data_IF_479660509675
#
_entry.id   IF_479660509675
#
_cell.length_a   1.000
_cell.length_b   1.000
_cell.length_c   1.000
_cell.angle_alpha   90.00
_cell.angle_beta   90.00
_cell.angle_gamma   90.00
#
_symmetry.space_group_name_H-M   'P 1'
#
loop_
_entity.id
_entity.type
_entity.pdbx_description
1 polymer ?
#
# COMPACT_ATOMS: atom_id res chain seq x y z
N UNK A 1 19.68 -13.36 1.06
CA UNK A 1 19.97 -11.68 -0.11
C UNK A 1 19.20 -10.75 0.62
N UNK A 2 19.73 -9.93 0.38
CA UNK A 2 19.05 -8.23 1.13
C UNK A 2 17.27 -7.86 0.23
N UNK A 3 16.59 -7.54 1.10
CA UNK A 3 15.24 -7.42 0.28
C UNK A 3 14.91 -6.41 -0.71
N UNK A 4 15.80 -5.26 -1.04
CA UNK A 4 15.84 -4.46 -2.08
C UNK A 4 16.67 -4.87 -3.28
N UNK A 5 17.18 -5.54 -2.91
CA UNK A 5 18.17 -6.61 -4.19
C UNK A 5 17.40 -7.63 -4.39
N UNK A 6 15.69 -8.03 -3.74
CA UNK A 6 14.88 -8.83 -4.24
C UNK A 6 14.39 -8.74 -5.87
N UNK A 7 14.08 -9.33 -6.98
CA UNK A 7 13.93 -9.20 -8.36
C UNK A 7 12.12 -8.78 -8.25
N UNK A 8 11.23 -9.37 -7.26
CA UNK A 8 10.20 -9.20 -6.76
C UNK A 8 10.18 -7.56 -6.56
N UNK A 9 10.58 -7.54 -5.33
CA UNK A 9 10.69 -6.32 -4.50
C UNK A 9 11.08 -4.62 -5.97
N UNK A 10 12.06 -5.12 -6.15
CA UNK A 10 12.44 -4.40 -7.26
C UNK A 10 11.51 -4.07 -8.38
N UNK A 11 11.31 -4.87 -9.49
CA UNK A 11 10.34 -5.14 -9.93
C UNK A 11 8.66 -4.25 -9.64
N UNK A 12 8.37 -4.75 -8.16
CA UNK A 12 7.36 -3.98 -7.88
C UNK A 12 7.40 -2.66 -7.54
N UNK A 13 8.60 -2.03 -7.28
CA UNK A 13 9.27 -0.89 -6.93
C UNK A 13 9.02 0.23 -8.37
N UNK A 14 9.77 -0.30 -9.46
CA UNK A 14 10.20 -0.05 -10.74
C UNK A 14 9.05 0.14 -11.78
N UNK A 15 8.61 -0.76 -12.00
CA UNK A 15 7.43 -1.03 -12.68
C UNK A 15 6.55 -0.05 -13.04
N UNK A 16 6.29 -0.15 -14.14
CA UNK A 16 4.71 0.96 -15.07
C UNK A 16 3.81 0.33 -14.62
N UNK A 17 3.99 -1.44 -14.11
CA UNK A 17 2.56 -2.15 -13.84
C UNK A 17 2.08 -1.70 -12.49
N UNK A 18 0.75 -1.75 -12.15
CA UNK A 18 -0.08 -1.51 -10.60
C UNK A 18 0.34 -2.82 -10.39
N UNK A 19 0.66 -2.78 -9.10
CA UNK A 19 1.25 -4.31 -8.29
C UNK A 19 1.30 -4.60 -6.89
N UNK A 20 0.59 -5.54 -6.57
CA UNK A 20 0.34 -5.94 -4.86
C UNK A 20 1.87 -7.04 -4.51
N UNK A 21 2.47 -6.60 -3.47
CA UNK A 21 4.17 -6.33 -2.78
C UNK A 21 3.43 -7.37 -1.22
N UNK A 22 3.77 -8.50 -1.00
CA UNK A 22 3.42 -8.73 0.44
C UNK A 22 4.85 -9.22 0.88
N UNK A 23 4.92 -8.76 1.96
CA UNK A 23 6.78 -8.75 2.78
C UNK A 23 6.55 -9.17 3.73
N UNK A 24 7.37 -10.30 4.95
CA UNK A 24 6.87 -10.64 5.41
C UNK A 24 8.07 -10.72 6.39
N UNK A 25 8.32 -10.91 7.72
CA UNK A 25 9.71 -10.95 8.79
C UNK A 25 9.45 -12.38 9.73
N UNK A 26 9.81 -13.52 8.75
CA UNK A 26 9.93 -14.18 9.72
C UNK A 26 11.01 -14.93 10.60
N UNK A 27 11.79 -14.05 10.66
CA UNK A 27 12.52 -14.08 11.93
C UNK A 27 12.39 -13.32 13.19
N UNK A 28 10.91 -12.26 12.90
CA UNK A 28 10.52 -11.24 14.19
C UNK A 28 10.31 -12.20 15.37
N UNK A 29 9.96 -13.39 15.31
CA UNK A 29 9.63 -13.99 16.75
C UNK A 29 10.45 -14.76 17.53
N UNK A 30 11.72 -14.43 16.82
CA UNK A 30 13.11 -15.06 17.52
C UNK A 30 14.06 -13.58 18.06
N UNK A 31 13.64 -12.53 17.33
CA UNK A 31 14.32 -11.52 17.93
C UNK A 31 13.48 -10.06 18.40
N UNK A 32 12.13 -10.50 18.78
CA UNK A 32 10.74 -10.03 18.96
C UNK A 32 11.43 -8.78 20.35
N UNK A 33 11.33 -7.49 20.44
CA UNK A 33 11.65 -6.41 20.77
C UNK A 33 10.34 -5.24 20.76
N UNK A 34 9.42 -5.60 22.11
CA UNK A 34 8.13 -4.35 22.14
C UNK A 34 8.63 -2.98 21.74
N UNK A 35 9.44 -3.00 22.76
CA UNK A 35 10.44 -1.19 21.95
C UNK A 35 11.05 -1.14 20.98
N UNK A 36 10.98 -2.06 20.07
CA UNK A 36 11.12 -1.47 18.64
C UNK A 36 10.50 -2.10 17.29
N UNK A 37 10.39 -1.21 16.28
CA UNK A 37 9.46 -1.73 15.39
C UNK A 37 10.30 -2.99 14.88
N UNK A 38 9.44 -3.11 13.86
CA UNK A 38 9.96 -4.68 13.40
C UNK A 38 10.87 -3.96 11.77
N UNK A 39 11.96 -4.27 11.14
CA UNK A 39 12.72 -3.94 9.88
C UNK A 39 11.58 -3.68 8.68
N UNK A 40 10.59 -4.81 8.68
CA UNK A 40 9.54 -4.31 7.76
C UNK A 40 8.59 -3.42 7.82
N UNK A 41 8.17 -2.81 9.15
CA UNK A 41 7.75 -1.26 9.58
C UNK A 41 8.90 -0.51 9.03
N UNK A 42 9.91 -0.52 9.77
CA UNK A 42 10.95 0.56 9.21
C UNK A 42 11.47 0.44 7.53
N UNK A 43 11.00 -0.45 6.93
CA UNK A 43 11.45 -0.39 5.56
C UNK A 43 9.84 0.52 5.00
N UNK A 44 8.59 0.28 5.64
CA UNK A 44 7.74 0.92 5.14
C UNK A 44 7.47 2.30 5.61
N UNK A 45 8.05 3.15 6.51
CA UNK A 45 7.73 4.15 6.96
C UNK A 45 9.49 5.07 6.09
N UNK A 46 10.30 4.48 5.63
CA UNK A 46 11.57 4.85 4.81
C UNK A 46 10.86 4.76 3.26
N UNK A 47 9.71 4.09 2.86
CA UNK A 47 9.26 4.20 1.55
C UNK A 47 8.28 5.73 1.87
N UNK A 48 7.53 5.67 2.35
CA UNK A 48 6.51 6.43 2.87
C UNK A 48 7.64 8.10 2.41
N UNK A 49 8.24 7.99 3.55
CA UNK A 49 9.36 8.99 3.80
C UNK A 49 9.47 9.76 2.53
N UNK A 50 10.44 8.46 1.86
CA UNK A 50 11.32 8.98 0.35
C UNK A 50 10.20 9.54 -0.77
N UNK A 51 9.24 8.72 -0.81
CA UNK A 51 8.14 8.82 -2.25
C UNK A 51 7.80 10.55 -1.77
N UNK A 52 7.72 10.77 -0.33
CA UNK A 52 6.53 12.18 0.09
C UNK A 52 7.83 12.96 -0.20
N UNK A 53 9.09 12.98 0.12
CA UNK A 53 10.17 13.81 0.14
C UNK A 53 10.51 13.89 -1.44
N UNK A 54 10.34 13.33 -2.10
CA UNK A 54 10.63 13.65 -3.63
C UNK A 54 9.49 14.19 -4.26
N UNK A 55 8.27 13.87 -3.95
CA UNK A 55 7.32 14.51 -4.97
C UNK A 55 6.92 13.36 -5.64
N UNK A 56 7.47 12.18 -5.70
CA UNK A 56 7.32 11.60 -7.22
C UNK A 56 5.89 10.35 -6.85
N UNK A 57 5.28 10.38 -6.24
CA UNK A 57 3.48 10.14 -6.06
C UNK A 57 2.88 10.31 -4.49
N UNK A 58 1.77 9.73 -4.56
CA UNK A 58 1.31 9.77 -3.62
C UNK A 58 1.28 8.81 -2.74
N UNK A 59 2.08 8.71 -1.34
CA UNK A 59 2.10 7.93 -0.91
C UNK A 59 1.05 7.59 0.14
N UNK A 60 0.47 6.31 0.68
CA UNK A 60 -1.31 5.97 1.69
C UNK A 60 -0.45 5.50 2.71
N UNK A 61 -0.81 5.49 4.03
CA UNK A 61 0.18 4.52 4.67
C UNK A 61 -1.42 4.29 5.68
N UNK A 62 -1.02 2.72 6.33
CA UNK A 62 -1.82 2.54 7.70
C UNK A 62 -0.89 1.63 8.25
N UNK A 63 -1.01 1.92 9.71
CA UNK A 63 -0.35 1.07 10.53
C UNK A 63 -1.30 0.40 11.31
N UNK A 64 -1.18 -0.82 10.78
CA UNK A 64 -2.41 -1.87 11.83
C UNK A 64 -1.83 -1.68 13.09
N UNK A 65 -0.72 -2.16 13.59
CA UNK A 65 -0.34 -2.25 14.67
C UNK A 65 -0.53 -0.91 16.08
N UNK A 66 -1.19 0.50 15.31
CA UNK A 66 -1.45 1.30 16.23
C UNK A 66 -2.96 1.38 16.37
N UNK A 67 -3.53 0.55 15.48
CA UNK A 67 -5.19 0.65 15.35
C UNK A 67 -6.21 -1.52 16.00
N UNK A 68 -4.75 -1.87 16.42
CA UNK A 68 -5.34 -3.11 17.11
C UNK A 68 -5.79 -3.33 18.02
N UNK A 69 -6.46 -2.12 18.88
CA UNK A 69 -6.91 -2.08 20.46
C UNK A 69 -8.61 -2.19 20.25
N UNK A 70 -8.96 -3.15 20.58
CA UNK A 70 -10.92 -3.14 20.63
C UNK A 70 -11.59 -1.85 20.91
N UNK A 71 -12.54 -1.61 20.42
CA UNK A 71 -13.26 -0.25 20.33
C UNK A 71 -12.39 0.64 19.34
N UNK A 72 -11.27 0.78 19.57
CA UNK A 72 -10.48 1.75 18.43
C UNK A 72 -11.23 2.20 17.06
N UNK A 73 -11.84 3.59 16.58
CA UNK A 73 -12.24 3.65 15.78
C UNK A 73 -11.88 3.45 14.66
N UNK A 74 -10.45 3.12 14.42
CA UNK A 74 -9.93 3.20 12.89
C UNK A 74 -9.58 1.11 13.05
N UNK A 75 -9.90 0.87 13.63
CA UNK A 75 -9.30 -0.71 14.01
C UNK A 75 -10.35 -1.78 12.42
N UNK A 76 -9.53 -2.61 12.19
CA UNK A 76 -10.00 -3.59 11.16
C UNK A 76 -10.05 -2.97 9.54
N UNK A 77 -10.86 -3.28 8.55
CA UNK A 77 -10.83 -2.89 7.20
C UNK A 77 -11.29 -1.18 6.84
N UNK A 78 -12.96 -1.68 7.63
CA UNK A 78 -13.30 -0.12 7.66
C UNK A 78 -12.68 1.07 7.78
N UNK A 79 -11.57 0.81 9.26
CA UNK A 79 -10.69 1.66 9.89
C UNK A 79 -9.91 2.24 9.05
N UNK A 80 -9.07 1.10 9.08
CA UNK A 80 -7.96 1.46 7.66
C UNK A 80 -8.53 1.65 6.42
N UNK A 81 -9.28 1.10 5.63
CA UNK A 81 -9.84 2.27 4.60
C UNK A 81 -9.97 3.83 4.46
N UNK A 82 -10.70 4.20 5.74
CA UNK A 82 -11.15 5.24 6.64
C UNK A 82 -10.19 5.93 6.78
N UNK A 83 -8.95 5.75 6.75
CA UNK A 83 -7.63 6.29 7.29
C UNK A 83 -7.03 6.75 5.51
N UNK A 84 -6.78 5.60 4.98
CA UNK A 84 -6.54 5.73 3.43
C UNK A 84 -7.11 6.78 2.61
N UNK A 85 -8.39 6.66 2.94
CA UNK A 85 -9.36 7.68 2.09
C UNK A 85 -8.93 9.39 2.66
N UNK A 86 -8.84 9.03 3.47
CA UNK A 86 -9.06 10.65 4.00
C UNK A 86 -7.23 11.07 3.62
N UNK A 87 -6.67 10.54 3.21
CA UNK A 87 -5.23 10.49 3.13
C UNK A 87 -5.21 11.00 1.69
N UNK A 88 -6.00 10.02 0.60
CA UNK A 88 -6.16 10.11 -0.76
C UNK A 88 -6.75 11.64 -1.03
N UNK A 89 -8.04 11.50 0.02
CA UNK A 89 -9.06 12.80 -0.36
C UNK A 89 -8.04 14.65 -0.39
N UNK A 90 -6.72 14.46 0.39
CA UNK A 90 -6.14 15.88 0.34
C UNK A 90 -5.53 16.14 -0.82
N UNK A 91 -5.55 15.10 -1.66
CA UNK A 91 -5.01 15.16 -3.38
C UNK A 91 -6.04 16.04 -4.22
N UNK A 92 -7.47 15.90 -3.75
CA UNK A 92 -8.44 16.47 -4.19
C UNK A 92 -8.86 17.52 -3.82
N UNK A 93 -7.98 18.53 -2.81
CA UNK A 93 -8.32 19.63 -1.90
C UNK A 93 -7.83 20.48 -3.33
N UNK A 94 -9.41 21.45 -3.51
CA UNK A 94 -9.56 22.56 -4.70
C UNK A 94 -9.84 21.64 -6.11
N UNK A 95 -10.01 20.88 -6.12
CA UNK A 95 -11.01 19.89 -6.92
C UNK A 95 -12.32 19.59 -7.14
N UNK A 96 -12.96 19.54 -8.15
CA UNK A 96 -14.53 19.34 -7.63
C UNK A 96 -14.81 17.99 -7.87
N UNK A 97 -15.10 17.73 -6.32
CA UNK A 97 -15.44 16.21 -5.67
C UNK A 97 -16.84 15.61 -6.43
N UNK A 98 -17.04 16.60 -7.92
CA UNK A 98 -18.84 16.12 -7.99
C UNK A 98 -18.72 14.29 -8.66
N UNK A 99 -17.53 14.29 -9.10
CA UNK A 99 -17.48 12.33 -9.27
C UNK A 99 -18.24 11.53 -8.32
N UNK A 100 -17.66 11.97 -6.61
CA UNK A 100 -18.12 11.10 -5.39
C UNK A 100 -19.77 11.59 -5.37
N UNK A 101 -20.57 10.20 -6.09
CA UNK A 101 -22.24 9.99 -5.44
C UNK A 101 -22.62 10.57 -4.57
N UNK A 102 -23.53 10.98 -4.56
CA UNK A 102 -24.39 12.25 -3.29
C UNK A 102 -24.52 10.80 -2.19
N UNK A 103 -24.93 9.24 -2.57
CA UNK A 103 -25.27 8.52 -2.11
C UNK A 103 -24.65 7.46 -1.14
N UNK A 104 -23.06 7.92 -1.92
CA UNK A 104 -21.64 7.63 -0.99
C UNK A 104 -21.65 8.33 -0.16
N UNK A 105 -21.34 9.73 -0.83
CA UNK A 105 -21.20 10.73 0.88
C UNK A 105 -21.73 10.24 1.99
N UNK A 106 -23.57 10.60 1.65
CA UNK A 106 -24.44 10.22 2.71
C UNK A 106 -23.61 8.97 3.75
N UNK A 107 -23.14 7.72 3.01
CA UNK A 107 -22.70 6.31 3.67
C UNK A 107 -21.23 6.55 4.44
N UNK A 108 -20.83 7.28 4.09
CA UNK A 108 -19.59 7.20 4.49
C UNK A 108 -19.19 7.20 6.27
N UNK A 109 -20.12 7.61 6.33
CA UNK A 109 -19.66 7.87 8.09
C UNK A 109 -19.90 6.39 8.14
N UNK A 110 -20.38 5.28 7.79
CA UNK A 110 -20.65 3.95 8.48
C UNK A 110 -19.23 3.18 8.54
N UNK A 111 -19.08 2.79 9.22
CA UNK A 111 -18.32 1.78 9.50
C UNK A 111 -18.30 0.49 8.47
N UNK A 112 -18.51 0.90 7.48
CA UNK A 112 -18.95 -0.37 6.48
C UNK A 112 -17.71 -0.62 5.54
N UNK A 113 -16.78 -1.79 4.96
CA UNK A 113 -15.50 -1.64 4.43
C UNK A 113 -15.68 -1.91 2.79
N UNK A 114 -17.24 -1.91 2.64
CA UNK A 114 -17.60 -2.20 0.92
C UNK A 114 -17.72 -0.26 0.94
N UNK A 115 -18.47 0.55 1.70
CA UNK A 115 -18.47 1.54 1.65
C UNK A 115 -16.96 2.18 1.08
N UNK A 116 -15.95 1.91 2.09
CA UNK A 116 -14.71 2.75 2.17
C UNK A 116 -14.16 2.55 0.89
N UNK A 117 -13.96 1.19 0.64
CA UNK A 117 -13.58 0.52 -0.57
C UNK A 117 -13.76 1.47 -2.07
N UNK A 118 -15.60 1.46 -1.70
CA UNK A 118 -16.09 2.10 -2.76
C UNK A 118 -15.94 3.43 -3.13
N UNK A 119 -15.54 4.13 -2.00
CA UNK A 119 -15.01 5.66 -1.97
C UNK A 119 -13.37 5.21 -2.65
N UNK A 120 -12.52 4.18 -2.36
CA UNK A 120 -11.11 4.19 -2.97
C UNK A 120 -11.41 4.07 -4.60
N UNK A 121 -11.60 3.37 -4.68
CA UNK A 121 -12.13 3.05 -6.29
C UNK A 121 -12.63 4.13 -6.92
N UNK A 122 -13.77 5.30 -6.39
CA UNK A 122 -14.00 6.30 -7.31
C UNK A 122 -13.05 6.87 -7.01
N UNK A 123 -11.77 7.15 -5.72
CA UNK A 123 -11.07 8.16 -6.27
C UNK A 123 -9.41 7.44 -7.18
N UNK A 124 -9.52 6.77 -7.23
CA UNK A 124 -8.47 5.86 -8.19
C UNK A 124 -9.14 6.20 -9.33
N UNK A 125 -10.23 6.13 -9.83
CA UNK A 125 -10.54 6.25 -10.71
C UNK A 125 -10.76 7.66 -11.35
N UNK A 126 -10.55 8.54 -10.82
CA UNK A 126 -10.77 10.09 -11.18
C UNK A 126 -9.87 10.66 -10.87
N UNK A 127 -8.54 10.25 -10.03
CA UNK A 127 -7.39 10.52 -10.02
C UNK A 127 -6.33 10.99 -11.29
N UNK A 128 -5.55 11.85 -11.55
CA UNK A 128 -4.76 12.40 -12.16
C UNK A 128 -3.50 11.36 -12.87
N UNK A 129 -3.17 11.58 -13.56
CA UNK A 129 -2.36 9.83 -13.88
C UNK A 129 -1.00 10.28 -12.74
N UNK A 130 -1.00 9.47 -11.95
CA UNK A 130 0.47 9.18 -10.99
C UNK A 130 0.31 8.28 -10.71
N UNK A 131 1.35 7.95 -9.41
CA UNK A 131 2.04 6.63 -8.74
C UNK A 131 1.22 6.90 -7.30
N UNK A 132 0.42 5.76 -7.03
CA UNK A 132 -0.13 5.75 -5.78
C UNK A 132 0.92 4.60 -5.10
N UNK A 133 1.65 4.95 -3.84
CA UNK A 133 1.95 3.71 -3.24
C UNK A 133 1.67 3.31 -1.61
N UNK A 134 0.29 2.49 -1.79
CA UNK A 134 -0.52 2.39 -0.53
C UNK A 134 -0.23 1.54 0.26
N UNK A 135 0.80 1.36 1.30
CA UNK A 135 1.28 1.26 2.25
C UNK A 135 0.53 0.54 3.43
N UNK A 136 0.21 -1.35 4.01
CA UNK A 136 -0.59 -1.18 5.14
C UNK A 136 0.81 -2.37 5.50
N UNK A 137 0.75 -1.55 6.75
CA UNK A 137 1.87 -2.11 7.96
C UNK A 137 1.35 -2.88 8.76
N UNK A 138 2.15 -4.17 8.85
CA UNK A 138 1.98 -4.78 10.08
C UNK A 138 0.18 -5.77 9.71
N UNK A 139 -0.18 -6.36 8.76
CA UNK A 139 -1.34 -6.79 8.27
C UNK A 139 -1.56 -7.97 9.79
N UNK A 140 -0.99 -8.84 9.93
CA UNK A 140 -0.87 -9.92 10.99
C UNK A 140 -1.57 -9.19 12.15
N UNK A 141 -1.25 -7.99 12.32
CA UNK A 141 -1.98 -7.86 13.47
C UNK A 141 -3.52 -8.13 13.77
N UNK A 142 -3.66 -8.16 12.26
CA UNK A 142 -5.49 -8.50 12.28
C UNK A 142 -5.53 -10.22 12.16
N UNK A 143 -5.19 -10.88 12.32
CA UNK A 143 -4.79 -12.36 12.08
C UNK A 143 -4.98 -12.74 13.67
N UNK A 144 -6.19 -12.57 14.28
CA UNK A 144 -6.93 -12.60 15.64
C UNK A 144 -8.59 -13.13 15.83
N UNK A 145 -9.24 -13.01 14.35
CA UNK A 145 -9.94 -13.55 14.38
C UNK A 145 -11.51 -12.44 14.73
N UNK A 146 -11.12 -11.19 14.78
CA UNK A 146 -11.63 -10.40 15.23
C UNK A 146 -12.44 -9.75 13.22
N UNK A 147 -11.74 -9.79 13.05
CA UNK A 147 -11.42 -9.45 11.57
C UNK A 147 -11.44 -10.59 10.30
N UNK A 148 -11.72 -11.39 10.30
CA UNK A 148 -11.89 -12.75 9.50
C UNK A 148 -12.81 -12.39 8.35
N UNK A 149 -13.93 -11.61 8.14
CA UNK A 149 -14.77 -11.38 7.61
C UNK A 149 -14.15 -10.27 6.26
N UNK A 150 -13.73 -8.74 6.74
CA UNK A 150 -13.22 -7.40 6.10
C UNK A 150 -11.80 -7.83 5.81
N UNK A 151 -10.94 -8.31 6.22
CA UNK A 151 -9.58 -8.36 5.99
C UNK A 151 -9.43 -9.15 4.34
N UNK A 152 -9.95 -10.50 4.49
CA UNK A 152 -9.46 -11.27 3.38
C UNK A 152 -10.02 -10.64 1.84
N UNK A 153 -11.39 -9.99 1.96
CA UNK A 153 -12.35 -9.70 1.42
C UNK A 153 -11.73 -8.06 0.68
N UNK A 154 -10.62 -7.20 1.31
CA UNK A 154 -10.15 -6.34 1.16
C UNK A 154 -8.82 -6.42 0.46
N UNK A 155 -8.12 -7.39 0.79
CA UNK A 155 -7.22 -8.15 0.08
C UNK A 155 -7.54 -8.21 -0.95
N UNK A 156 -8.33 -9.16 -1.37
CA UNK A 156 -9.03 -9.53 -2.78
C UNK A 156 -9.36 -8.72 -3.40
N UNK A 157 -9.94 -7.66 -2.90
CA UNK A 157 -10.43 -6.09 -3.54
C UNK A 157 -9.71 -5.05 -4.16
N UNK A 158 -8.20 -5.58 -3.53
CA UNK A 158 -6.64 -4.90 -3.86
C UNK A 158 -6.23 -5.51 -4.88
N UNK A 159 -6.06 -6.90 -5.00
CA UNK A 159 -5.51 -7.76 -5.68
C UNK A 159 -6.71 -7.27 -7.50
N UNK A 160 -7.78 -7.19 -7.12
CA UNK A 160 -8.52 -6.96 -8.41
C UNK A 160 -8.73 -5.54 -8.98
N UNK A 161 -7.98 -4.96 -7.71
CA UNK A 161 -8.06 -3.61 -8.24
C UNK A 161 -6.70 -3.44 -9.26
N UNK A 162 -5.91 -3.88 -8.65
CA UNK A 162 -4.53 -3.72 -9.26
C UNK A 162 -4.29 -4.88 -10.92
N UNK A 163 -5.24 -5.61 -10.96
CA UNK A 163 -5.56 -6.53 -11.87
C UNK A 163 -6.35 -5.66 -13.44
N UNK A 164 -7.16 -5.44 -12.93
CA UNK A 164 -7.88 -3.97 -13.47
C UNK A 164 -7.32 -3.01 -14.29
N UNK A 165 -6.54 -2.24 -12.81
CA UNK A 165 -5.51 -0.79 -13.74
C UNK A 165 -4.46 -1.85 -14.34
N UNK A 166 -4.17 -3.32 -14.59
CA UNK A 166 -2.81 -3.42 -15.74
C UNK A 166 -3.85 -3.92 -16.97
N UNK A 167 -5.02 -4.75 -16.70
CA UNK A 167 -6.25 -5.46 -17.93
C UNK A 167 -6.83 -4.62 -18.83
N UNK A 168 -6.74 -3.08 -18.70
CA UNK A 168 -7.72 -2.20 -19.08
C UNK A 168 -6.85 -1.74 -20.50
N UNK A 169 -6.09 -2.77 -20.95
CA UNK A 169 -5.21 -3.19 -22.16
C UNK A 169 -5.87 -3.07 -23.71
N UNK A 170 -6.63 -2.31 -23.97
CA UNK A 170 -7.00 -1.92 -25.76
C UNK A 170 -7.17 -0.81 -25.99
N UNK A 171 -6.80 0.64 -25.33
CA UNK A 171 -6.46 2.01 -25.22
C UNK A 171 -4.77 2.14 -24.75
N UNK A 172 -4.73 3.61 -25.26
CA UNK A 172 -3.06 3.81 -24.85
C UNK A 172 -2.87 3.63 -23.34
N UNK A 173 -1.86 3.09 -22.60
CA UNK A 173 -1.57 3.05 -21.89
C UNK A 173 -0.99 4.58 -20.77
N UNK A 174 -0.95 4.85 -21.79
CA UNK A 174 -0.55 6.84 -21.21
C UNK A 174 -1.91 7.40 -20.52
N UNK A 175 -1.52 8.12 -19.14
CA UNK A 175 -2.39 8.11 -18.67
C UNK A 175 -3.36 7.81 -17.92
N UNK A 176 -2.77 6.63 -17.00
CA UNK A 176 -3.59 5.91 -16.34
C UNK A 176 -3.11 6.29 -14.97
N UNK A 177 -3.32 5.87 -13.50
CA UNK A 177 -3.03 6.22 -12.72
C UNK A 177 -2.50 4.22 -11.81
N UNK A 178 -1.09 4.41 -11.24
CA UNK A 178 -0.51 3.23 -10.64
C UNK A 178 -0.61 3.04 -9.79
N UNK A 179 -0.95 1.88 -9.28
CA UNK A 179 -1.51 1.56 -7.91
C UNK A 179 0.04 0.77 -7.73
N UNK A 180 0.92 0.94 -6.35
CA UNK A 180 1.70 0.38 -5.99
C UNK A 180 1.25 0.23 -4.25
N UNK A 181 0.52 -1.24 -4.24
CA UNK A 181 0.62 -2.08 -3.02
C UNK A 181 1.39 -2.70 -2.09
N UNK A 182 2.05 -2.28 -0.98
CA UNK A 182 2.89 -3.33 -0.27
C UNK A 182 2.19 -3.34 1.21
N UNK A 183 1.84 -4.74 1.86
CA UNK A 183 1.81 -5.23 2.48
C UNK A 183 2.66 -6.11 3.08
N UNK A 184 3.07 -5.09 4.61
CA UNK A 184 4.05 -5.86 5.75
C UNK A 184 3.40 -6.89 6.67
N UNK A 185 4.08 -7.99 7.30
CA UNK A 185 3.58 -9.05 8.36
C UNK A 185 4.82 -9.53 8.69
N UNK A 186 4.86 -8.33 9.64
CA UNK A 186 5.99 -8.71 10.91
C UNK A 186 5.83 -10.01 11.20
N UNK A 187 4.68 -10.71 12.00
CA UNK A 187 4.28 -11.57 12.18
C UNK A 187 3.90 -12.71 11.74
N UNK A 188 3.87 -14.37 11.84
CA UNK A 188 3.62 -15.34 11.05
C UNK A 188 2.06 -15.35 11.63
N UNK A 189 1.97 -15.10 10.83
CA UNK A 189 -0.14 -15.15 9.94
C UNK A 189 -0.33 -16.58 9.36
N UNK A 190 -1.07 -17.32 10.36
CA UNK A 190 -1.84 -18.54 9.71
C UNK A 190 -2.89 -18.37 8.54
N UNK A 191 -3.57 -17.46 8.52
CA UNK A 191 -4.30 -17.04 7.48
C UNK A 191 -3.45 -16.00 6.41
N UNK A 192 -2.01 -15.75 6.31
CA UNK A 192 -1.34 -15.00 5.48
C UNK A 192 -1.59 -15.87 3.89
N UNK A 193 -1.58 -17.29 4.09
CA UNK A 193 -1.25 -17.93 2.71
C UNK A 193 -3.09 -17.93 2.30
N UNK A 194 -4.06 -17.91 3.25
CA UNK A 194 -5.45 -17.82 2.67
C UNK A 194 -5.80 -16.32 1.76
N UNK A 195 -5.15 -15.13 2.40
CA UNK A 195 -5.37 -13.89 2.02
C UNK A 195 -4.64 -13.36 0.17
N UNK A 196 -3.13 -14.00 0.46
CA UNK A 196 -2.70 -13.75 -0.73
C UNK A 196 -2.67 -15.07 -2.14
N UNK A 197 -2.73 -14.88 -2.88
CA UNK A 197 -2.83 -15.52 -3.94
C UNK A 197 -0.93 -15.75 -4.40
N UNK A 198 -0.29 -15.01 -4.09
CA UNK A 198 1.11 -15.31 -3.70
C UNK A 198 1.82 -15.45 -3.09
N UNK A 199 2.78 -15.96 -2.75
CA UNK A 199 4.13 -16.04 -1.55
C UNK A 199 4.22 -15.20 -1.17
N UNK A 200 4.50 -14.61 -0.16
CA UNK A 200 5.13 -13.23 0.81
C UNK A 200 6.67 -13.68 0.00
N UNK A 201 7.44 -12.47 0.47
CA UNK A 201 8.50 -12.37 0.42
C UNK A 201 9.17 -12.35 1.78
N UNK A 202 9.91 -13.50 1.92
CA UNK A 202 10.60 -13.76 2.94
C UNK A 202 11.72 -12.43 3.35
N UNK A 203 11.99 -11.70 4.22
CA UNK A 203 12.77 -11.25 4.84
C UNK A 203 13.84 -11.81 5.51
N UNK A 204 15.24 -12.60 4.76
CA UNK A 204 15.87 -14.02 6.03
C UNK A 204 16.68 -13.69 7.01
N UNK A 205 17.16 -11.70 6.97
CA UNK A 205 17.45 -11.54 8.38
C UNK A 205 17.25 -9.90 8.00
N UNK A 206 16.79 -9.17 8.92
CA UNK A 206 16.33 -7.69 9.00
C UNK A 206 16.63 -7.47 10.20
N UNK A 207 17.97 -6.63 10.07
CA UNK A 207 18.43 -5.49 10.91
C UNK A 207 18.19 -4.52 10.69
N UNK A 208 17.56 -3.20 11.67
CA UNK A 208 17.34 -1.93 11.29
C UNK A 208 18.73 -1.38 10.48
N UNK A 209 19.96 -2.05 11.00
CA UNK A 209 21.58 -2.16 10.45
C UNK A 209 21.37 -2.33 8.75
N UNK A 210 20.56 -3.33 8.38
CA UNK A 210 20.54 -3.86 6.44
C UNK A 210 19.71 -3.02 5.92
N UNK A 211 19.07 -2.10 6.99
CA UNK A 211 17.98 -1.04 6.10
C UNK A 211 18.41 -0.06 6.29
N UNK A 212 19.22 0.41 7.37
CA UNK A 212 20.30 2.13 7.64
C UNK A 212 21.39 1.94 6.59
N UNK A 213 22.08 1.13 6.71
CA UNK A 213 23.17 0.88 5.41
C UNK A 213 22.82 0.82 4.15
N UNK A 214 21.66 0.62 3.63
CA UNK A 214 21.33 1.31 2.20
C UNK A 214 21.32 2.53 1.72
N UNK A 215 22.17 3.12 1.35
CA UNK A 215 21.78 4.53 0.72
C UNK A 215 20.20 5.14 0.57
N UNK A 216 19.81 6.37 0.89
CA UNK A 216 18.58 6.54 0.36
C UNK A 216 18.61 6.35 -0.90
N UNK A 217 19.68 7.19 -1.66
CA UNK A 217 20.45 6.93 -2.92
C UNK A 217 19.16 5.86 -4.23
N UNK A 218 19.34 4.57 -3.26
CA UNK A 218 18.77 3.50 -3.87
C UNK A 218 17.33 3.43 -4.63
N UNK A 219 17.05 3.90 -3.16
CA UNK A 219 15.02 4.36 -3.44
C UNK A 219 14.85 5.54 -3.60
N UNK A 220 15.80 6.40 -3.75
CA UNK A 220 15.57 7.68 -4.44
C UNK A 220 15.78 7.75 -5.80
N UNK A 221 16.89 6.50 -6.10
CA UNK A 221 17.12 6.69 -7.58
C UNK A 221 15.71 5.74 -8.31
N UNK A 222 15.68 4.78 -7.78
CA UNK A 222 14.58 3.61 -8.33
C UNK A 222 13.41 4.40 -8.55
N UNK A 223 12.98 5.08 -7.38
CA UNK A 223 11.37 6.59 -7.36
C UNK A 223 11.49 7.40 -8.40
N UNK A 224 12.90 7.85 -8.96
CA UNK A 224 13.22 8.38 -10.06
C UNK A 224 13.18 7.67 -10.71
N UNK A 225 13.57 7.16 -11.58
CA UNK A 225 13.11 6.31 -12.63
C UNK A 225 12.20 6.18 -12.71
N UNK A 226 10.96 5.36 -12.27
CA UNK A 226 9.37 5.55 -12.23
C UNK A 226 8.71 6.94 -13.13
N UNK A 227 9.13 7.55 -11.74
CA UNK A 227 8.74 9.26 -12.42
C UNK A 227 9.67 9.98 -13.59
N UNK A 228 10.27 9.61 -14.22
CA UNK A 228 11.11 10.17 -15.07
C UNK A 228 10.61 9.50 -16.55
N UNK A 229 10.22 8.26 -16.46
CA UNK A 229 9.37 7.50 -17.72
C UNK A 229 8.19 8.47 -17.47
N UNK A 230 7.35 8.67 -16.20
CA UNK A 230 5.89 8.73 -16.17
C UNK A 230 5.90 10.56 -16.67
N UNK A 231 7.04 11.32 -16.69
CA UNK A 231 7.03 12.78 -16.90
C UNK A 231 7.44 12.78 -18.55
N UNK A 232 8.35 12.03 -18.82
CA UNK A 232 8.67 11.70 -20.09
C UNK A 232 7.64 11.58 -21.72
N UNK A 233 6.48 11.14 -20.88
CA UNK A 233 5.72 10.77 -21.63
C UNK A 233 4.71 11.86 -21.76
N UNK A 234 4.43 12.57 -21.12
CA UNK A 234 3.39 13.59 -20.46
C UNK A 234 3.92 14.95 -21.63
N UNK A 235 5.17 15.12 -21.80
CA UNK A 235 5.82 16.55 -22.69
C UNK A 235 6.26 15.42 -24.42
N UNK A 236 5.97 14.24 -24.65
CA UNK A 236 6.99 13.70 -25.54
C UNK A 236 5.95 13.38 -26.95
N UNK A 237 4.45 14.14 -26.38
CA UNK A 237 3.28 13.98 -27.58
C UNK A 237 3.20 15.64 -28.57
#
# INVERSE_FOLDING_TARGET
MHLLQHPRFEHWLVSEDSNLLVVDDMERERTWNPDQPSAVTYLAAKIVRTVAALGMGLPLVFFCGLHNTEGDPLEGGAGMMKSINSQFLEQFRGYDASFVEPELLDRIHESDSRIQWRLFQTLMENIRPMVVFCIIDSLSEFDDGRHEFDIPGLVGAFQQMVESLNGAASGSRSGRPILKVLVTMPELSASSAMWFADEPLSVPEATPDMIEGIGDDYLTGSVQDIHGAHEAIRYGG
#
